data_IF_862311188211
#
_entry.id   IF_862311188211
#
_cell.length_a   1.000
_cell.length_b   1.000
_cell.length_c   1.000
_cell.angle_alpha   90.00
_cell.angle_beta   90.00
_cell.angle_gamma   90.00
#
_symmetry.space_group_name_H-M   'P 1'
#
loop_
_entity.id
_entity.type
_entity.pdbx_description
1 polymer ?
#
# COMPACT_ATOMS: atom_id res chain seq x y z
N UNK A 1 10.25 17.45 -6.62
CA UNK A 1 9.77 17.62 -7.97
C UNK A 1 9.35 18.15 -8.83
N UNK A 2 8.86 18.37 -10.10
CA UNK A 2 7.99 19.17 -10.77
C UNK A 2 6.84 18.79 -11.17
N UNK A 3 6.02 19.48 -11.59
CA UNK A 3 4.42 19.04 -11.83
C UNK A 3 4.49 17.88 -12.48
N UNK A 4 5.10 17.61 -13.28
CA UNK A 4 4.90 17.38 -14.58
C UNK A 4 5.09 15.51 -13.96
N UNK A 5 6.87 15.73 -13.76
CA UNK A 5 7.05 14.21 -12.90
C UNK A 5 5.89 13.81 -12.05
N UNK A 6 5.48 14.75 -11.05
CA UNK A 6 4.88 14.36 -10.10
C UNK A 6 3.31 13.49 -10.68
N UNK A 7 2.99 14.34 -11.60
CA UNK A 7 2.05 13.56 -11.92
C UNK A 7 2.18 12.50 -13.06
N UNK A 8 3.23 12.20 -13.31
CA UNK A 8 3.54 10.70 -14.08
C UNK A 8 4.13 9.99 -12.96
N UNK A 9 4.48 9.90 -11.73
CA UNK A 9 4.58 9.46 -11.09
C UNK A 9 3.35 8.94 -10.35
N UNK A 10 2.18 9.60 -9.65
CA UNK A 10 0.94 9.03 -9.25
C UNK A 10 0.31 8.35 -10.21
N UNK A 11 0.24 8.42 -11.55
CA UNK A 11 -0.42 7.36 -12.92
C UNK A 11 0.93 6.00 -12.54
N UNK A 12 1.97 6.13 -12.92
CA UNK A 12 2.64 4.76 -12.52
C UNK A 12 2.64 4.38 -11.37
N UNK A 13 2.74 4.48 -10.32
CA UNK A 13 2.26 4.13 -8.89
C UNK A 13 1.18 3.80 -9.10
N UNK A 14 -0.33 4.24 -9.19
CA UNK A 14 -1.82 3.14 -9.55
C UNK A 14 -1.59 2.31 -10.30
N UNK A 15 -0.82 2.27 -11.68
CA UNK A 15 -1.02 1.32 -12.81
C UNK A 15 -0.47 0.22 -12.29
N UNK A 16 0.70 -0.09 -11.56
CA UNK A 16 1.69 -0.54 -11.11
C UNK A 16 1.43 -1.30 -9.81
N UNK A 17 0.17 -0.82 -8.86
CA UNK A 17 -0.11 -0.93 -7.66
C UNK A 17 -1.28 -2.52 -8.39
N UNK A 18 -1.95 -1.89 -9.27
CA UNK A 18 -3.70 -2.49 -10.00
C UNK A 18 -3.08 -3.36 -10.79
N UNK A 19 -1.41 -3.41 -11.54
CA UNK A 19 -0.96 -4.88 -11.73
C UNK A 19 -0.77 -5.84 -10.77
N UNK A 20 0.00 -5.23 -9.83
CA UNK A 20 0.15 -6.35 -8.07
C UNK A 20 -0.62 -7.37 -7.96
N UNK A 21 -2.29 -6.26 -8.14
CA UNK A 21 -3.34 -7.11 -7.89
C UNK A 21 -3.41 -8.16 -8.80
N UNK A 22 -3.45 -8.18 -9.89
CA UNK A 22 -3.35 -9.32 -11.10
C UNK A 22 -3.15 -10.96 -10.16
N UNK A 23 -1.83 -10.78 -9.35
CA UNK A 23 -1.11 -11.61 -8.74
C UNK A 23 -1.83 -12.00 -7.38
N UNK A 24 -1.60 -10.61 -6.76
CA UNK A 24 -2.34 -10.72 -5.33
C UNK A 24 -3.44 -9.57 -5.20
N UNK A 25 -4.64 -10.65 -5.24
CA UNK A 25 -5.88 -9.79 -5.37
C UNK A 25 -6.76 -10.84 -5.95
N UNK A 26 -6.68 -11.16 -7.52
CA UNK A 26 -7.25 -12.15 -8.58
C UNK A 26 -6.34 -13.40 -8.13
N UNK A 27 -5.60 -13.92 -8.53
CA UNK A 27 -4.87 -15.23 -8.42
C UNK A 27 -4.57 -15.79 -6.66
N UNK A 28 -3.98 -14.85 -6.18
CA UNK A 28 -4.33 -15.27 -5.20
C UNK A 28 -4.89 -14.16 -4.17
N UNK A 29 -6.19 -14.72 -3.39
CA UNK A 29 -7.23 -14.07 -3.08
C UNK A 29 -7.34 -14.57 -1.18
N UNK A 30 -7.43 -13.82 -0.76
CA UNK A 30 -7.52 -13.97 1.00
C UNK A 30 -8.83 -14.94 1.33
N UNK A 31 -8.81 -15.37 2.12
CA UNK A 31 -9.92 -16.15 2.41
C UNK A 31 -11.25 -15.14 2.94
N UNK A 32 -10.42 -14.02 3.81
CA UNK A 32 -11.45 -12.94 4.29
C UNK A 32 -11.11 -11.66 4.13
N UNK A 33 -12.11 -11.07 4.47
CA UNK A 33 -12.17 -9.52 4.57
C UNK A 33 -10.55 -9.16 5.81
N UNK A 34 -10.72 -9.63 6.89
CA UNK A 34 -9.40 -9.68 7.88
C UNK A 34 -8.22 -10.11 7.65
N UNK A 35 -7.73 -10.62 6.67
CA UNK A 35 -6.19 -10.51 5.27
C UNK A 35 -6.37 -9.68 4.40
N UNK A 36 -6.85 -8.63 4.13
CA UNK A 36 -7.42 -7.62 3.41
C UNK A 36 -5.39 -6.91 3.05
N UNK A 37 -4.55 -7.10 4.20
CA UNK A 37 -3.05 -6.91 3.98
C UNK A 37 -2.85 -7.50 2.99
N UNK A 38 -3.23 -8.59 2.76
CA UNK A 38 -2.10 -9.66 1.71
C UNK A 38 -2.41 -9.27 0.88
N UNK A 39 -3.56 -8.61 0.01
CA UNK A 39 -4.04 -7.89 -1.09
C UNK A 39 -3.31 -6.99 -1.31
N UNK A 40 -3.47 -5.68 -0.42
CA UNK A 40 -3.26 -4.77 -0.48
C UNK A 40 -1.47 -4.52 -0.37
N UNK A 41 -1.23 -5.01 0.62
CA UNK A 41 0.55 -4.34 1.18
C UNK A 41 2.01 -5.05 0.11
N UNK A 42 1.00 -6.29 -0.60
CA UNK A 42 1.60 -6.98 -1.70
C UNK A 42 1.64 -6.11 -3.10
N UNK A 43 0.40 -5.17 -3.30
CA UNK A 43 0.50 -4.93 -4.37
C UNK A 43 1.26 -2.92 -3.81
N UNK A 44 0.92 -2.49 -2.92
CA UNK A 44 1.92 -1.32 -2.62
C UNK A 44 3.52 -2.00 -2.53
N UNK A 45 4.02 -3.08 -2.18
CA UNK A 45 5.40 -2.94 -2.19
C UNK A 45 5.87 -3.92 -3.76
N UNK A 46 5.09 -4.23 -4.67
CA UNK A 46 5.47 -4.37 -6.47
C UNK A 46 5.19 -3.20 -6.88
N UNK A 47 4.40 -2.53 -6.24
CA UNK A 47 4.49 -0.94 -6.61
C UNK A 47 5.57 -0.10 -6.96
N UNK A 48 6.28 -0.12 -5.43
CA UNK A 48 7.63 0.21 -4.66
C UNK A 48 8.69 -0.09 -5.73
N UNK A 49 9.42 -1.39 -5.75
CA UNK A 49 9.86 -2.30 -6.23
C UNK A 49 9.99 -1.53 -7.80
N UNK A 50 9.16 -1.66 -8.95
CA UNK A 50 8.99 -1.42 -9.93
C UNK A 50 9.10 -0.45 -10.43
N UNK A 51 8.32 0.48 -9.39
CA UNK A 51 8.40 2.25 -9.90
C UNK A 51 9.88 2.62 -9.87
N UNK A 52 10.48 2.38 -8.28
CA UNK A 52 11.92 2.69 -8.40
C UNK A 52 12.86 1.87 -9.70
N UNK A 53 12.52 0.58 -10.30
CA UNK A 53 13.51 0.12 -11.25
C UNK A 53 13.05 1.00 -12.58
N UNK A 54 11.86 1.20 -13.19
CA UNK A 54 11.35 1.59 -14.03
C UNK A 54 11.72 3.12 -14.31
N UNK A 55 11.67 3.37 -12.96
CA UNK A 55 11.46 5.17 -13.05
C UNK A 55 12.55 5.93 -12.17
N UNK A 56 13.90 5.75 -11.62
CA UNK A 56 14.97 6.34 -10.95
C UNK A 56 15.02 6.98 -10.69
N UNK A 57 14.82 7.95 -11.81
CA UNK A 57 14.58 9.73 -11.80
C UNK A 57 13.38 10.36 -10.93
N UNK A 58 12.39 9.80 -10.61
CA UNK A 58 11.14 9.53 -9.73
C UNK A 58 11.53 9.90 -8.20
N UNK A 59 12.85 9.45 -7.76
CA UNK A 59 13.14 9.35 -6.09
C UNK A 59 11.70 8.45 -5.59
N UNK A 60 10.90 7.13 -6.18
CA UNK A 60 9.97 6.67 -5.32
C UNK A 60 10.24 6.24 -4.07
N UNK A 61 11.75 5.98 -3.60
CA UNK A 61 11.69 5.79 -2.00
C UNK A 61 11.87 7.09 -0.75
N UNK A 62 11.52 7.85 -1.29
CA UNK A 62 11.20 9.04 -0.31
C UNK A 62 9.48 8.96 -0.46
N UNK A 63 8.75 9.07 -1.19
CA UNK A 63 7.35 8.53 -0.66
C UNK A 63 6.97 7.46 -0.18
N UNK A 64 8.09 5.80 -0.73
CA UNK A 64 7.51 5.02 0.26
C UNK A 64 8.19 5.58 2.35
N UNK A 65 9.64 5.84 2.16
CA UNK A 65 9.73 6.21 3.77
C UNK A 65 8.62 7.29 3.77
N UNK A 66 7.72 8.37 3.29
CA UNK A 66 6.65 8.86 3.93
C UNK A 66 5.59 8.49 4.58
N UNK A 67 5.30 7.28 3.63
CA UNK A 67 3.82 6.72 3.63
C UNK A 67 4.05 5.64 5.16
N UNK A 68 5.66 5.29 5.27
CA UNK A 68 6.04 4.50 6.49
C UNK A 68 6.03 5.06 7.52
N UNK A 69 6.04 6.08 7.63
CA UNK A 69 6.30 6.82 8.59
C UNK A 69 4.68 7.47 9.02
N UNK A 70 4.13 8.04 8.03
CA UNK A 70 2.48 7.96 7.84
C UNK A 70 2.05 6.53 8.79
N UNK A 71 1.97 5.47 7.99
CA UNK A 71 1.69 4.76 8.91
C UNK A 71 1.92 4.11 10.55
N UNK A 72 3.34 4.65 10.97
CA UNK A 72 4.13 4.43 11.80
C UNK A 72 3.36 5.38 12.90
N UNK A 73 3.11 6.72 12.61
CA UNK A 73 2.26 7.96 12.99
C UNK A 73 0.67 7.41 13.82
N UNK A 74 0.18 6.52 12.62
CA UNK A 74 -1.16 5.93 12.56
C UNK A 74 -1.26 4.72 13.93
N UNK A 75 -0.35 4.14 13.78
CA UNK A 75 0.04 2.68 14.79
C UNK A 75 0.87 3.25 16.16
N UNK A 76 1.26 4.29 16.32
CA UNK A 76 1.36 4.90 17.79
C UNK A 76 -0.16 5.18 18.82
N UNK A 77 -1.41 5.19 17.70
CA UNK A 77 -2.39 5.58 18.55
C UNK A 77 -3.02 4.58 19.43
N UNK A 78 -3.60 4.27 20.27
CA UNK A 78 -4.67 3.36 21.58
C UNK A 78 -5.78 2.73 20.77
N UNK A 79 -6.30 4.01 19.48
CA UNK A 79 -7.31 3.29 18.58
C UNK A 79 -6.72 2.63 17.27
N UNK A 80 -5.28 2.74 17.21
CA UNK A 80 -4.64 1.89 16.15
C UNK A 80 -5.25 0.14 16.46
N UNK A 81 -4.65 -0.96 14.98
CA UNK A 81 -5.20 -2.29 15.26
C UNK A 81 -4.41 -3.28 14.88
N UNK A 82 -4.41 -4.37 15.25
CA UNK A 82 -3.48 -5.35 14.57
C UNK A 82 -3.45 -5.24 12.91
N UNK A 83 -3.04 -5.87 12.27
CA UNK A 83 -3.01 -6.06 10.71
C UNK A 83 -3.96 -7.13 9.86
N UNK A 84 -3.88 -8.36 11.17
CA UNK A 84 -5.25 -8.93 11.16
C UNK A 84 -6.04 -8.77 12.00
N UNK A 85 -7.54 -8.48 11.38
CA UNK A 85 -8.06 -8.27 12.71
C UNK A 85 -9.33 -8.82 12.54
N UNK A 86 -10.29 -9.64 13.32
CA UNK A 86 -11.41 -10.55 12.99
C UNK A 86 -12.63 -9.68 13.92
N UNK A 87 -12.70 -8.74 12.89
CA UNK A 87 -13.65 -7.97 12.73
C UNK A 87 -14.80 -8.08 12.14
N UNK A 88 -16.02 -8.30 12.15
CA UNK A 88 -16.73 -8.51 11.02
C UNK A 88 -17.42 -6.79 10.64
N UNK A 89 -17.39 -6.00 11.48
CA UNK A 89 -18.22 -4.89 11.29
C UNK A 89 -17.74 -3.49 10.73
N UNK A 90 -16.56 -3.57 10.47
CA UNK A 90 -15.53 -2.57 10.43
C UNK A 90 -14.49 -2.40 9.36
N UNK A 91 -15.11 -2.86 8.07
CA UNK A 91 -14.35 -2.72 6.63
C UNK A 91 -13.80 -1.29 6.47
N UNK A 92 -14.28 -0.20 7.13
CA UNK A 92 -13.40 1.00 6.93
C UNK A 92 -12.08 1.26 8.09
N UNK A 93 -11.98 0.53 8.94
CA UNK A 93 -10.72 -0.05 9.75
C UNK A 93 -9.54 -0.70 9.29
N UNK A 94 -10.14 -1.86 8.27
CA UNK A 94 -9.12 -2.83 7.67
C UNK A 94 -8.83 -1.87 6.56
N UNK A 95 -9.51 -0.97 5.68
CA UNK A 95 -8.97 -0.20 4.76
C UNK A 95 -7.92 1.46 5.51
N UNK A 96 -7.22 1.09 6.14
CA UNK A 96 -6.33 1.82 6.74
C UNK A 96 -4.96 1.67 6.48
N UNK A 97 -3.93 2.57 6.65
CA UNK A 97 -2.36 2.51 6.34
C UNK A 97 -1.74 1.46 6.71
N UNK A 98 -2.61 1.13 7.76
CA UNK A 98 -2.06 -0.20 8.57
C UNK A 98 -1.72 -1.51 7.54
N UNK A 99 -2.79 -1.52 6.58
CA UNK A 99 -3.38 -2.55 5.36
C UNK A 99 -2.46 -2.29 4.13
N UNK A 100 -1.75 -1.26 4.20
CA UNK A 100 -1.20 -0.69 3.18
C UNK A 100 0.33 -0.80 2.99
N UNK A 101 0.73 0.03 4.31
CA UNK A 101 2.00 0.57 4.34
C UNK A 101 2.82 -0.01 6.22
N UNK A 102 2.14 -1.00 6.33
CA UNK A 102 2.58 -1.73 7.44
C UNK A 102 3.91 -2.57 7.74
N UNK A 103 4.95 -2.73 7.18
CA UNK A 103 6.13 -3.52 7.15
C UNK A 103 7.20 -2.96 6.21
#
# INVERSE_FOLDING_TARGET
MNRGKRNIFSIASVVVHEIGHQWFGNIVTMNWWNELWLKERFASYIEYEISMKSYPELNVKIHQLCNIFYAMGEDAFETTHPMAINDKETFLRICSSISYEKD
#
